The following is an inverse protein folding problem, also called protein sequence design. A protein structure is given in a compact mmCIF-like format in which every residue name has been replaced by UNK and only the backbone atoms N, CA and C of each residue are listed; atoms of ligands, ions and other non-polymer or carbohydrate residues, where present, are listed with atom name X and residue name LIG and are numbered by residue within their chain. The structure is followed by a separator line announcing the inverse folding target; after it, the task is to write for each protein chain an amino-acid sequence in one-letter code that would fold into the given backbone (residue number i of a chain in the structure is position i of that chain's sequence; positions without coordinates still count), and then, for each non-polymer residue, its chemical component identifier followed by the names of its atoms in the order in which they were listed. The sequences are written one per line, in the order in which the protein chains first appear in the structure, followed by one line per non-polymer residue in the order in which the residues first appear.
data_IF_783842274551
#
_entry.id   IF_783842274551
#
_cell.length_a   1.000
_cell.length_b   1.000
_cell.length_c   1.000
_cell.angle_alpha   90.00
_cell.angle_beta   90.00
_cell.angle_gamma   90.00
#
_symmetry.space_group_name_H-M   'P 1'
#
loop_
_entity.id
_entity.type
_entity.pdbx_description
1 polymer ?
#
# COMPACT_ATOMS: atom_id res chain seq x y z
N UNK A 1 7.97 -14.86 4.96
CA UNK A 1 7.95 -14.92 4.05
C UNK A 1 7.11 -13.49 3.66
N UNK A 2 7.83 -12.79 2.85
CA UNK A 2 6.97 -11.72 2.57
C UNK A 2 6.08 -11.70 0.99
N UNK A 3 5.52 -11.03 0.60
CA UNK A 3 4.60 -10.80 -0.12
C UNK A 3 4.13 -9.66 -0.84
N UNK A 4 4.02 -9.74 -1.82
CA UNK A 4 2.86 -8.22 -2.27
C UNK A 4 1.59 -8.23 -1.78
N UNK A 5 1.01 -7.20 -0.85
CA UNK A 5 0.13 -7.56 -0.37
C UNK A 5 -0.92 -6.26 -1.21
N UNK A 6 -0.40 -4.82 -0.95
CA UNK A 6 -1.44 -3.93 -2.09
C UNK A 6 -0.30 -3.15 -3.02
N UNK A 7 -1.15 -2.93 -4.19
CA UNK A 7 -0.22 -1.26 -4.37
C UNK A 7 -1.18 -0.16 -4.07
N UNK A 8 -0.48 0.63 -3.41
CA UNK A 8 -1.38 1.96 -3.17
C UNK A 8 -0.35 3.23 -4.73
N UNK A 9 -2.28 3.63 -4.86
CA UNK A 9 -2.67 4.10 -6.30
C UNK A 9 -2.82 5.76 -5.54
N UNK A 10 -2.01 6.93 -6.24
CA UNK A 10 -2.66 7.98 -5.70
C UNK A 10 -3.72 8.17 -6.67
N UNK A 11 -4.87 9.06 -5.97
CA UNK A 11 -5.85 9.45 -6.78
C UNK A 11 -6.47 10.83 -6.58
N UNK A 12 -6.95 11.62 -7.78
CA UNK A 12 -7.28 12.92 -7.65
C UNK A 12 -8.72 12.70 -7.28
N UNK A 13 -9.80 12.18 -7.88
CA UNK A 13 -11.26 11.35 -7.72
C UNK A 13 -11.41 10.04 -7.23
N UNK A 14 -11.96 10.11 -6.07
CA UNK A 14 -12.08 8.48 -5.65
C UNK A 14 -13.08 7.83 -5.88
N UNK A 15 -14.52 7.99 -6.61
CA UNK A 15 -15.24 7.83 -6.41
C UNK A 15 -15.30 7.15 -8.44
N UNK A 16 -14.42 7.81 -9.17
CA UNK A 16 -14.35 7.83 -10.07
C UNK A 16 -13.37 7.09 -10.51
N UNK A 17 -12.28 6.46 -9.67
CA UNK A 17 -10.87 5.69 -9.34
C UNK A 17 -11.82 4.02 -9.01
N UNK A 18 -12.70 4.38 -8.11
CA UNK A 18 -13.18 3.51 -7.87
C UNK A 18 -14.16 2.65 -8.77
N UNK A 19 -15.16 3.59 -9.30
CA UNK A 19 -15.33 3.15 -10.78
C UNK A 19 -15.03 2.28 -11.57
N UNK A 20 -13.56 3.16 -11.90
CA UNK A 20 -12.68 2.58 -13.31
C UNK A 20 -12.11 1.67 -12.69
N UNK A 21 -11.40 1.23 -11.96
CA UNK A 21 -10.85 0.04 -11.27
C UNK A 21 -11.50 -0.82 -11.37
N UNK A 22 -12.14 -0.92 -10.25
CA UNK A 22 -13.46 -2.09 -10.25
C UNK A 22 -13.75 -2.51 -11.67
N UNK A 23 -14.38 -2.13 -12.56
CA UNK A 23 -14.80 -2.43 -13.63
C UNK A 23 -13.59 -3.19 -14.35
N UNK A 24 -12.43 -2.63 -14.45
CA UNK A 24 -11.03 -3.08 -15.71
C UNK A 24 -10.69 -4.25 -14.83
N UNK A 25 -10.45 -4.05 -13.72
CA UNK A 25 -10.16 -5.30 -12.80
C UNK A 25 -10.54 -6.81 -12.98
N UNK A 26 -12.21 -6.53 -12.76
CA UNK A 26 -13.35 -7.17 -11.91
C UNK A 26 -12.99 -7.08 -10.37
N UNK A 27 -12.50 -6.31 -9.89
CA UNK A 27 -12.23 -6.10 -8.19
C UNK A 27 -13.68 -5.36 -7.70
N UNK A 28 -13.62 -5.35 -6.25
CA UNK A 28 -14.89 -5.04 -5.67
C UNK A 28 -14.31 -4.08 -4.33
N UNK A 29 -14.76 -3.24 -3.75
CA UNK A 29 -14.60 -3.11 -2.83
C UNK A 29 -14.34 -4.07 -1.69
N UNK A 30 -13.45 -4.26 -0.44
CA UNK A 30 -13.18 -5.09 0.24
C UNK A 30 -13.85 -4.46 1.87
N UNK A 31 -13.87 -3.34 1.76
CA UNK A 31 -14.59 -2.59 2.96
C UNK A 31 -15.14 -1.22 2.35
N UNK A 32 -16.41 -0.51 3.02
CA UNK A 32 -16.86 0.04 2.50
C UNK A 32 -15.82 1.85 2.54
N UNK A 33 -16.01 2.63 1.25
CA UNK A 33 -15.02 3.29 0.87
C UNK A 33 -14.83 4.47 1.86
N UNK A 34 -13.90 4.72 2.67
CA UNK A 34 -13.62 5.88 3.34
C UNK A 34 -13.53 7.60 2.56
N UNK A 35 -13.38 8.64 3.19
CA UNK A 35 -13.39 10.03 2.02
C UNK A 35 -12.44 9.94 0.95
N UNK A 36 -11.04 9.69 2.15
CA UNK A 36 -9.98 9.85 1.03
C UNK A 36 -8.93 8.15 0.57
N UNK A 37 -10.11 7.10 1.22
CA UNK A 37 -8.96 5.83 0.93
C UNK A 37 -10.40 4.84 0.36
N UNK A 38 -9.76 4.13 -0.52
CA UNK A 38 -10.80 3.05 -0.93
C UNK A 38 -9.79 1.56 -0.81
N UNK A 39 -10.18 0.53 -0.47
CA UNK A 39 -9.70 -1.12 -0.98
C UNK A 39 -10.06 -1.92 -1.81
N UNK A 40 -9.45 -2.30 -2.63
CA UNK A 40 -10.10 -2.85 -3.68
C UNK A 40 -9.68 -4.18 -3.98
N UNK A 41 -10.10 -5.15 -3.85
CA UNK A 41 -9.61 -6.71 -4.05
C UNK A 41 -10.31 -7.76 -5.01
N UNK A 42 -9.94 -8.63 -5.79
CA UNK A 42 -10.46 -9.23 -6.49
C UNK A 42 -11.88 -9.91 -6.40
N UNK A 43 -13.04 -9.82 -7.26
CA UNK A 43 -14.23 -10.24 -6.49
C UNK A 43 -13.88 -11.81 -6.31
N UNK A 44 -12.84 -12.98 -7.16
CA UNK A 44 -12.55 -14.25 -7.29
C UNK A 44 -11.45 -14.53 -6.67
N UNK A 45 -11.25 -15.23 -5.68
CA UNK A 45 -9.97 -15.81 -5.35
C UNK A 45 -8.85 -14.74 -4.96
N UNK A 46 -7.77 -15.42 -4.98
CA UNK A 46 -6.49 -14.19 -3.78
C UNK A 46 -6.20 -13.46 -5.34
N UNK A 47 -5.92 -12.61 -4.66
CA UNK A 47 -4.42 -11.81 -5.84
C UNK A 47 -4.05 -10.60 -4.88
N UNK A 48 -3.50 -9.49 -5.53
CA UNK A 48 -2.61 -8.38 -4.82
C UNK A 48 -3.85 -7.45 -5.15
N UNK A 49 -4.08 -6.60 -3.63
CA UNK A 49 -5.18 -5.64 -3.76
C UNK A 49 -4.77 -4.46 -4.49
N UNK A 50 -5.18 -3.47 -4.65
CA UNK A 50 -4.94 -2.28 -5.06
C UNK A 50 -6.02 -1.01 -4.08
N UNK A 51 -5.19 -0.43 -3.30
CA UNK A 51 -5.34 0.71 -2.43
C UNK A 51 -5.33 2.19 -3.27
N UNK A 52 -6.74 2.48 -2.99
CA UNK A 52 -6.76 3.90 -3.50
C UNK A 52 -6.61 5.13 -2.74
N UNK A 53 -5.67 6.29 -3.06
CA UNK A 53 -5.80 7.20 -1.92
C UNK A 53 -6.14 8.49 -2.40
N UNK A 54 -6.59 9.01 -2.13
CA UNK A 54 -6.93 10.34 -2.41
C UNK A 54 -5.53 11.50 -1.96
N UNK A 55 -5.37 11.98 -3.18
CA UNK A 55 -4.13 13.10 -3.17
C UNK A 55 -4.17 14.62 -3.66
N UNK A 56 -4.32 15.56 -2.84
CA UNK A 56 -4.93 16.95 -3.19
C UNK A 56 -3.84 17.78 -3.86
N UNK A 57 -2.69 17.35 -4.23
CA UNK A 57 -1.39 17.66 -4.79
C UNK A 57 -1.31 17.51 -6.53
N UNK A 58 -1.01 18.65 -6.87
CA UNK A 58 0.02 17.97 -8.53
C UNK A 58 0.98 17.63 -8.71
N UNK A 59 1.59 17.89 -7.85
CA UNK A 59 3.19 17.68 -7.49
C UNK A 59 3.28 16.18 -7.63
N UNK A 60 2.37 15.29 -6.55
CA UNK A 60 3.04 13.69 -6.68
C UNK A 60 1.88 12.70 -6.29
N UNK A 61 1.70 11.90 -7.52
CA UNK A 61 1.14 10.97 -7.25
C UNK A 61 1.81 9.78 -6.81
N UNK A 62 1.91 9.78 -5.50
CA UNK A 62 2.53 8.76 -4.51
C UNK A 62 2.01 7.29 -4.63
N UNK A 63 2.58 6.74 -5.56
CA UNK A 63 2.41 5.15 -5.63
C UNK A 63 3.47 4.16 -4.43
N UNK A 64 3.39 3.54 -4.35
CA UNK A 64 3.84 2.44 -3.75
C UNK A 64 3.34 1.33 -3.17
N UNK A 65 4.49 0.04 -2.84
CA UNK A 65 3.81 -1.09 -2.48
C UNK A 65 3.59 -1.44 -1.45
N UNK A 66 2.53 -2.15 -0.66
CA UNK A 66 2.29 -2.78 0.77
C UNK A 66 2.71 -3.68 0.97
N UNK A 67 4.04 -4.41 1.50
CA UNK A 67 3.92 -5.92 1.37
C UNK A 67 3.92 -6.40 3.06
N UNK A 68 3.61 -7.30 3.03
CA UNK A 68 2.99 -7.99 3.90
C UNK A 68 4.09 -9.80 4.70
N UNK A 69 4.08 -8.99 6.18
CA UNK A 69 4.76 -10.17 6.81
C UNK A 69 4.00 -10.81 8.21
N UNK A 70 4.41 -12.01 7.92
CA UNK A 70 3.82 -12.45 9.49
C UNK A 70 4.57 -11.67 10.45
N UNK A 71 5.92 -11.73 10.27
CA UNK A 71 6.82 -11.41 11.53
C UNK A 71 7.97 -10.22 11.09
N UNK A 72 7.06 -8.87 10.95
CA UNK A 72 7.55 -7.67 10.60
C UNK A 72 8.85 -7.18 11.22
N UNK A 73 9.07 -7.27 12.07
CA UNK A 73 10.15 -7.13 13.03
C UNK A 73 11.77 -7.45 12.53
N UNK A 74 11.31 -9.22 12.12
CA UNK A 74 12.06 -9.89 11.52
C UNK A 74 12.79 -9.64 9.95
N UNK A 75 11.60 -9.90 9.26
CA UNK A 75 11.60 -8.94 7.87
C UNK A 75 12.32 -7.91 8.17
N UNK A 76 11.50 -7.04 8.58
CA UNK A 76 13.07 -4.97 8.73
C UNK A 76 13.93 -5.38 8.79
N UNK A 77 14.24 -6.17 9.48
CA UNK A 77 15.76 -6.53 9.96
C UNK A 77 16.47 -6.60 8.91
N UNK A 78 16.29 -8.19 8.34
CA UNK A 78 16.42 -8.65 7.24
C UNK A 78 16.71 -7.65 5.96
N UNK A 79 15.47 -6.69 4.96
CA UNK A 79 15.61 -6.31 4.52
C UNK A 79 16.44 -4.90 4.51
N UNK A 80 17.14 -4.32 6.00
CA UNK A 80 17.96 -3.84 6.32
C UNK A 80 19.94 -4.55 6.06
N UNK A 81 19.36 -5.17 6.18
CA UNK A 81 20.76 -5.96 5.96
C UNK A 81 20.68 -6.19 4.41
N UNK A 82 19.53 -6.43 3.37
CA UNK A 82 19.81 -5.94 1.78
C UNK A 82 20.15 -5.22 1.51
N UNK A 83 20.48 -3.82 2.37
CA UNK A 83 20.31 -2.54 1.59
C UNK A 83 19.20 -1.61 1.67
N UNK A 84 18.17 -2.19 2.59
CA UNK A 84 17.18 -0.69 2.51
C UNK A 84 17.16 -0.08 3.58
N UNK A 85 16.79 1.61 3.70
CA UNK A 85 16.67 1.90 4.80
C UNK A 85 15.68 2.45 5.52
N UNK A 86 15.60 2.60 6.71
CA UNK A 86 14.18 3.38 7.25
C UNK A 86 14.21 4.79 6.70
N UNK A 87 13.36 4.79 6.38
CA UNK A 87 12.21 6.36 6.22
C UNK A 87 12.15 7.06 6.96
N UNK A 88 12.27 8.30 7.73
CA UNK A 88 12.34 9.12 8.46
C UNK A 88 10.18 9.49 8.57
N UNK A 89 9.32 8.56 9.29
CA UNK A 89 7.93 8.94 9.04
C UNK A 89 7.83 8.90 10.97
N UNK A 90 6.21 9.79 10.66
CA UNK A 90 5.40 9.82 12.04
C UNK A 90 4.20 9.02 11.93
N UNK A 91 4.19 8.12 13.32
CA UNK A 91 3.48 6.70 12.66
C UNK A 91 2.49 7.27 13.97
N UNK A 92 1.21 6.94 13.58
CA UNK A 92 -0.04 7.44 14.30
C UNK A 92 -0.37 5.85 15.66
N UNK A 93 -0.79 6.33 16.31
CA UNK A 93 -0.71 5.23 17.24
C UNK A 93 -1.65 3.59 16.93
N UNK A 94 -0.97 2.77 17.08
CA UNK A 94 -1.51 1.32 16.89
C UNK A 94 -0.99 1.20 15.36
N UNK A 95 -0.46 1.68 14.62
CA UNK A 95 0.51 1.96 13.42
C UNK A 95 0.68 0.16 13.49
N UNK A 96 0.10 -0.62 11.77
CA UNK A 96 0.58 -1.91 11.78
C UNK A 96 1.95 -1.88 10.53
N UNK A 97 2.52 -0.68 10.11
CA UNK A 97 3.22 -0.64 9.17
C UNK A 97 4.56 0.06 9.18
N UNK A 98 5.68 -0.12 8.56
CA UNK A 98 6.80 0.21 8.65
C UNK A 98 7.17 0.96 7.67
N UNK A 99 7.77 1.94 7.31
CA UNK A 99 7.93 2.61 6.22
C UNK A 99 9.47 2.59 5.86
N UNK A 100 10.06 2.12 4.65
CA UNK A 100 11.32 1.70 4.55
C UNK A 100 11.69 2.36 3.11
N UNK A 101 12.94 2.84 2.77
CA UNK A 101 13.29 2.89 1.48
C UNK A 101 14.06 1.89 0.67
N UNK A 102 13.66 1.53 -0.57
CA UNK A 102 14.89 0.65 -1.48
C UNK A 102 16.26 1.46 -1.61
N UNK A 103 16.90 0.31 -2.12
CA UNK A 103 18.45 1.00 -2.32
C UNK A 103 18.14 2.00 -3.20
N UNK A 104 17.78 2.36 -3.93
CA UNK A 104 17.26 3.44 -5.41
C UNK A 104 16.73 4.41 -4.24
N UNK A 105 16.30 4.38 -3.01
CA UNK A 105 15.33 5.52 -2.52
C UNK A 105 13.56 5.42 -2.87
N UNK A 106 12.94 4.15 -3.61
CA UNK A 106 11.49 3.85 -3.30
C UNK A 106 11.14 3.58 -2.04
N UNK A 107 9.77 4.53 -1.43
CA UNK A 107 9.68 3.85 -0.60
C UNK A 107 8.21 2.70 -0.55
N UNK A 108 8.45 2.28 0.48
CA UNK A 108 7.50 0.86 0.61
C UNK A 108 7.21 1.17 2.03
N UNK A 109 6.18 -0.27 2.56
CA UNK A 109 5.76 -0.21 3.94
C UNK A 109 5.80 -2.09 3.71
N UNK A 110 6.10 -2.25 4.91
CA UNK A 110 6.33 -3.45 5.74
C UNK A 110 5.48 -3.32 6.42
N UNK A 111 4.07 -4.33 6.07
CA UNK A 111 2.75 -4.35 7.28
C UNK A 111 2.35 -5.55 8.04
N UNK A 112 1.97 -5.47 9.02
CA UNK A 112 2.53 -7.00 9.78
C UNK A 112 1.05 -7.20 9.82
N UNK A 113 0.56 -8.63 9.57
CA UNK A 113 -0.49 -9.49 9.06
C UNK A 113 -0.75 -10.52 9.90
#
# INVERSE_FOLDING_TARGET
MLKIGAIVWGVKDLKKAIEFWSAALNYELKYPADIDWAMLAPKNGDGIQLSLKLVTSDKAKRHHMDIFADDQKKEVERLLTLGATLKEWEYEEGADYVVLNDPDGNPFCVVQV
#
